data_IF_850265441300
#
_entry.id   IF_850265441300
#
_cell.length_a   1.000
_cell.length_b   1.000
_cell.length_c   1.000
_cell.angle_alpha   90.00
_cell.angle_beta   90.00
_cell.angle_gamma   90.00
#
_symmetry.space_group_name_H-M   'P 1'
#
loop_
_entity.id
_entity.type
_entity.pdbx_description
1 polymer ?
#
# COMPACT_ATOMS: atom_id res chain seq x y z
N UNK A 1 -18.77 10.14 24.95
CA UNK A 1 -19.48 8.48 24.55
C UNK A 1 -19.40 7.86 22.69
N UNK A 2 -19.16 8.63 22.06
CA UNK A 2 -18.82 8.67 20.56
C UNK A 2 -17.45 8.40 20.13
N UNK A 3 -16.42 8.85 20.83
CA UNK A 3 -15.01 8.88 20.59
C UNK A 3 -14.66 7.09 20.89
N UNK A 4 -14.76 6.75 21.87
CA UNK A 4 -14.84 5.35 22.87
C UNK A 4 -15.14 4.69 21.93
N UNK A 5 -16.43 4.46 21.21
CA UNK A 5 -16.83 3.27 20.33
C UNK A 5 -16.20 3.80 19.14
N UNK A 6 -15.77 5.04 18.36
CA UNK A 6 -14.84 4.94 17.35
C UNK A 6 -13.39 4.45 17.66
N UNK A 7 -12.31 4.62 18.55
CA UNK A 7 -11.92 3.55 19.32
C UNK A 7 -11.84 1.84 19.44
N UNK A 8 -12.91 1.60 19.97
CA UNK A 8 -13.25 -0.10 19.56
C UNK A 8 -13.52 0.10 18.43
N UNK A 9 -13.92 0.42 17.52
CA UNK A 9 -14.41 -0.11 16.26
C UNK A 9 -12.98 -0.35 15.46
N UNK A 10 -12.26 1.01 15.70
CA UNK A 10 -10.81 0.76 15.09
C UNK A 10 -9.97 0.06 15.37
N UNK A 11 -9.81 -0.35 17.07
CA UNK A 11 -9.05 -1.44 17.18
C UNK A 11 -9.36 -2.55 16.46
N UNK A 12 -10.90 -2.91 15.85
CA UNK A 12 -11.25 -4.26 16.14
C UNK A 12 -10.94 -4.29 14.49
N UNK A 13 -10.93 -3.13 13.91
CA UNK A 13 -10.76 -3.45 12.05
C UNK A 13 -9.52 -3.57 11.72
N UNK A 14 -8.27 -2.74 13.00
CA UNK A 14 -6.82 -3.48 12.87
C UNK A 14 -6.95 -4.82 13.46
N UNK A 15 -7.38 -5.39 14.00
CA UNK A 15 -6.67 -6.44 14.74
C UNK A 15 -7.15 -7.38 13.71
N UNK A 16 -8.26 -7.30 12.59
CA UNK A 16 -8.33 -8.21 11.62
C UNK A 16 -7.27 -7.73 10.48
N UNK A 17 -7.15 -6.89 10.31
CA UNK A 17 -6.01 -6.31 9.32
C UNK A 17 -4.53 -6.56 9.55
N UNK A 18 -4.05 -6.89 11.00
CA UNK A 18 -2.75 -7.43 11.53
C UNK A 18 -2.98 -8.62 12.42
N UNK A 19 -3.40 -9.75 11.75
CA UNK A 19 -3.85 -10.75 12.59
C UNK A 19 -2.56 -11.34 13.30
N UNK A 20 -2.54 -11.41 14.53
CA UNK A 20 -1.31 -12.54 14.82
C UNK A 20 -1.01 -13.78 14.48
N UNK A 21 0.52 -13.95 14.21
CA UNK A 21 1.16 -15.13 13.80
C UNK A 21 1.77 -14.96 12.55
N UNK A 22 1.07 -14.78 11.64
CA UNK A 22 1.73 -14.92 9.99
C UNK A 22 1.84 -13.21 9.79
N UNK A 23 1.51 -11.96 9.89
CA UNK A 23 1.90 -10.89 10.38
C UNK A 23 3.33 -10.32 11.26
N UNK A 24 3.03 -11.30 12.31
CA UNK A 24 4.14 -10.97 13.14
C UNK A 24 5.57 -11.34 12.32
N UNK A 25 5.79 -13.24 12.21
CA UNK A 25 6.40 -13.43 11.20
C UNK A 25 6.88 -12.35 9.57
N UNK A 26 6.23 -11.80 9.41
CA UNK A 26 6.25 -10.76 7.93
C UNK A 26 6.66 -9.38 8.49
N UNK A 27 6.36 -8.97 9.52
CA UNK A 27 7.43 -8.06 10.39
C UNK A 27 8.43 -8.24 10.77
N UNK A 28 9.31 -9.28 11.19
CA UNK A 28 10.39 -9.82 11.53
C UNK A 28 10.94 -9.83 10.67
N UNK A 29 10.76 -10.21 9.29
CA UNK A 29 11.33 -10.84 8.20
C UNK A 29 11.83 -9.58 7.54
N UNK A 30 10.61 -8.46 7.42
CA UNK A 30 11.04 -7.27 6.87
C UNK A 30 11.81 -6.52 7.53
N UNK A 31 11.33 -6.48 9.09
CA UNK A 31 12.23 -5.63 9.69
C UNK A 31 13.71 -5.81 10.14
N UNK A 32 13.92 -7.52 10.01
CA UNK A 32 15.04 -8.32 10.08
C UNK A 32 16.22 -7.67 8.67
N UNK A 33 15.40 -7.78 7.34
CA UNK A 33 15.94 -7.49 5.84
C UNK A 33 16.36 -6.21 6.61
N UNK A 34 15.53 -4.33 6.20
CA UNK A 34 15.73 -3.40 6.80
C UNK A 34 17.05 -3.19 7.81
N UNK A 35 17.03 -3.98 8.40
CA UNK A 35 18.19 -3.81 9.51
C UNK A 35 19.49 -4.68 9.27
N UNK A 36 19.05 -5.58 8.27
CA UNK A 36 20.67 -5.89 7.69
C UNK A 36 20.95 -4.91 6.30
N UNK A 37 20.40 -5.03 5.42
CA UNK A 37 20.34 -4.54 4.00
C UNK A 37 20.63 -2.33 4.16
N UNK A 38 19.95 -1.77 4.85
CA UNK A 38 19.71 -0.75 5.02
C UNK A 38 18.30 -0.41 4.66
N UNK A 39 17.94 0.53 4.89
CA UNK A 39 15.84 1.40 4.51
C UNK A 39 16.10 1.20 2.99
N UNK A 40 17.31 2.36 2.45
CA UNK A 40 17.28 2.75 1.04
C UNK A 40 17.18 1.25 0.34
N UNK A 41 18.33 0.64 0.62
CA UNK A 41 18.86 -0.50 -0.20
C UNK A 41 17.67 -2.07 -0.35
N UNK A 42 16.35 -1.93 0.89
CA UNK A 42 16.08 -2.32 0.81
C UNK A 42 14.74 -2.37 0.05
N UNK A 43 14.56 -1.16 -0.25
CA UNK A 43 13.87 -0.42 -1.69
C UNK A 43 13.32 -1.29 -2.96
N UNK A 44 13.96 -1.79 -3.47
CA UNK A 44 14.28 -2.32 -4.79
C UNK A 44 13.58 -3.85 -4.58
N UNK A 45 13.86 -4.45 -3.45
CA UNK A 45 13.61 -6.10 -2.87
C UNK A 45 12.01 -5.93 -2.94
N UNK A 46 12.01 -4.76 -1.98
CA UNK A 46 10.23 -4.62 -1.14
C UNK A 46 9.79 -3.80 -2.73
N UNK A 47 9.82 -3.38 -3.59
CA UNK A 47 9.10 -3.03 -5.00
C UNK A 47 8.53 -4.15 -5.34
N UNK A 48 10.10 -4.64 -5.51
CA UNK A 48 9.57 -6.19 -6.24
C UNK A 48 9.20 -7.21 -5.85
N UNK A 49 8.88 -7.34 -4.86
CA UNK A 49 7.69 -7.97 -3.91
C UNK A 49 6.39 -7.88 -4.69
N UNK A 50 6.08 -6.28 -4.65
CA UNK A 50 4.64 -5.64 -4.95
C UNK A 50 4.27 -5.68 -6.30
N UNK A 51 5.43 -6.28 -6.46
CA UNK A 51 5.14 -6.02 -8.43
C UNK A 51 4.73 -8.02 -8.43
N UNK A 52 5.53 -8.75 -8.05
CA UNK A 52 5.36 -10.07 -7.70
C UNK A 52 3.90 -10.51 -7.69
N UNK A 53 3.27 -9.65 -6.30
CA UNK A 53 1.86 -10.04 -5.35
C UNK A 53 0.77 -9.48 -6.93
N UNK A 54 1.20 -8.15 -7.42
CA UNK A 54 0.23 -7.77 -8.73
C UNK A 54 0.15 -8.56 -9.76
N UNK A 55 1.10 -9.75 -10.14
CA UNK A 55 1.11 -10.72 -10.95
C UNK A 55 0.65 -12.19 -10.79
N UNK A 56 0.46 -12.45 -9.47
CA UNK A 56 -0.43 -13.07 -8.57
C UNK A 56 -1.80 -12.78 -8.88
N UNK A 57 -2.32 -11.37 -8.51
CA UNK A 57 -3.66 -11.01 -8.32
C UNK A 57 -3.79 -9.80 -9.12
N UNK A 58 -4.16 -10.22 -10.64
CA UNK A 58 -3.97 -9.02 -11.85
C UNK A 58 -5.07 -8.25 -11.31
N UNK A 59 -5.54 -6.64 -11.94
CA UNK A 59 -6.62 -6.46 -11.77
C UNK A 59 -7.68 -7.03 -13.58
N UNK A 60 -9.17 -6.71 -13.18
CA UNK A 60 -9.33 -6.71 -14.72
C UNK A 60 -9.25 -5.48 -15.37
N UNK A 61 -9.59 -5.58 -16.62
CA UNK A 61 -9.64 -4.30 -17.80
C UNK A 61 -10.81 -3.29 -17.25
N UNK A 62 -9.74 -1.96 -17.04
CA UNK A 62 -10.78 -0.97 -16.90
C UNK A 62 -11.01 0.05 -17.76
N UNK A 63 -11.90 0.20 -18.11
CA UNK A 63 -12.43 1.45 -19.33
C UNK A 63 -12.50 2.81 -19.05
N UNK A 64 -12.18 3.14 -17.39
CA UNK A 64 -12.79 4.07 -16.71
C UNK A 64 -12.21 4.41 -15.23
N UNK A 65 -11.50 5.93 -14.87
CA UNK A 65 -10.55 5.65 -13.78
C UNK A 65 -11.72 5.27 -12.33
N UNK A 66 -13.07 5.33 -12.36
CA UNK A 66 -14.21 4.57 -11.56
C UNK A 66 -13.59 3.44 -11.37
N UNK A 67 -14.00 2.74 -12.60
CA UNK A 67 -14.11 1.34 -12.59
C UNK A 67 -12.34 0.53 -12.04
N UNK A 68 -11.07 1.19 -12.45
CA UNK A 68 -10.29 1.56 -11.70
C UNK A 68 -9.74 1.53 -10.52
N UNK A 69 -10.35 2.37 -9.84
CA UNK A 69 -10.51 2.64 -8.83
C UNK A 69 -11.46 1.32 -8.12
N UNK A 70 -12.39 1.58 -8.25
CA UNK A 70 -13.34 -0.35 -7.90
C UNK A 70 -12.75 -1.41 -8.17
N UNK A 71 -11.91 -1.43 -9.07
CA UNK A 71 -10.66 -2.86 -9.18
C UNK A 71 -9.64 -2.73 -8.05
N UNK A 72 -9.01 -1.85 -8.19
CA UNK A 72 -7.93 -1.49 -6.88
C UNK A 72 -8.85 -2.05 -5.18
N UNK A 73 -10.01 -1.39 -5.36
CA UNK A 73 -10.43 -1.57 -3.70
C UNK A 73 -10.30 -3.05 -3.40
N UNK A 74 -11.56 -3.51 -4.49
CA UNK A 74 -12.13 -4.97 -4.79
C UNK A 74 -10.48 -5.84 -4.34
N UNK A 75 -9.35 -5.90 -4.59
CA UNK A 75 -8.45 -6.59 -4.20
C UNK A 75 -7.25 -6.09 -2.97
N UNK A 76 -7.66 -4.77 -2.65
CA UNK A 76 -7.42 -4.38 -1.28
C UNK A 76 -8.09 -4.76 -0.19
N UNK A 77 -10.05 -4.49 -0.57
CA UNK A 77 -10.51 -5.56 0.37
C UNK A 77 -10.51 -6.77 0.49
N UNK A 78 -10.12 -7.44 -0.39
CA UNK A 78 -9.92 -8.82 -0.06
C UNK A 78 -8.54 -9.19 0.81
N UNK A 79 -7.30 -8.58 0.81
CA UNK A 79 -6.18 -9.21 1.61
C UNK A 79 -6.53 -7.37 3.03
N UNK A 80 -7.67 -6.98 3.16
CA UNK A 80 -7.83 -6.33 4.26
C UNK A 80 -6.75 -5.08 4.23
N UNK A 81 -6.29 -4.10 3.35
CA UNK A 81 -5.50 -3.42 3.22
C UNK A 81 -5.88 -1.88 2.71
N UNK A 82 -7.07 -1.84 3.74
CA UNK A 82 -7.58 -0.41 3.29
C UNK A 82 -8.33 -0.15 1.71
N UNK A 83 -8.56 0.90 1.64
CA UNK A 83 -9.37 1.90 0.58
C UNK A 83 -7.96 3.04 -0.22
N UNK A 84 -8.41 2.85 -1.59
CA UNK A 84 -7.74 3.82 -2.36
C UNK A 84 -8.46 4.90 -2.93
N UNK A 85 -8.37 5.92 -2.89
CA UNK A 85 -9.34 7.05 -4.10
C UNK A 85 -8.40 7.21 -4.97
N UNK A 86 -8.59 7.37 -6.56
CA UNK A 86 -7.87 7.36 -7.63
C UNK A 86 -8.12 8.64 -8.28
N UNK A 87 -6.84 9.89 -8.36
CA UNK A 87 -7.81 11.29 -9.17
C UNK A 87 -6.80 11.74 -9.85
N UNK A 88 -6.96 11.85 -11.18
CA UNK A 88 -6.20 12.50 -12.40
C UNK A 88 -6.02 13.93 -12.03
N UNK A 89 -5.02 14.72 -12.79
CA UNK A 89 -4.25 15.80 -11.76
C UNK A 89 -3.24 16.10 -12.93
N UNK A 90 -2.86 17.02 -13.42
CA UNK A 90 -1.93 17.53 -14.17
C UNK A 90 -0.52 17.22 -14.20
N UNK A 91 0.07 16.23 -13.14
CA UNK A 91 1.12 16.05 -13.22
C UNK A 91 0.96 14.12 -13.29
N UNK A 92 -0.13 13.79 -13.87
CA UNK A 92 -0.52 11.91 -13.42
C UNK A 92 -1.50 12.23 -12.87
N UNK A 93 -1.57 10.51 -12.13
CA UNK A 93 -2.67 10.26 -11.38
C UNK A 93 -1.89 10.09 -9.64
N UNK A 94 -2.97 10.52 -8.98
CA UNK A 94 -2.82 10.29 -8.00
C UNK A 94 -4.06 9.31 -6.82
N UNK A 95 -2.43 8.28 -6.71
CA UNK A 95 -3.62 7.67 -5.49
C UNK A 95 -3.40 7.94 -4.03
N UNK A 96 -4.80 8.04 -3.03
CA UNK A 96 -4.27 8.37 -1.95
C UNK A 96 -5.29 7.18 -1.10
N UNK A 97 -4.65 6.36 -0.27
CA UNK A 97 -4.52 5.24 0.56
C UNK A 97 -5.06 5.25 1.92
N UNK A 98 -5.49 4.86 2.28
CA UNK A 98 -6.43 5.50 3.45
C UNK A 98 -6.39 3.67 4.02
N UNK A 99 -6.51 3.88 5.64
CA UNK A 99 -6.43 2.83 6.64
C UNK A 99 -5.20 1.69 6.03
N UNK A 100 -4.19 2.35 5.84
CA UNK A 100 -2.75 1.19 5.59
C UNK A 100 -2.75 -0.11 6.52
N UNK A 101 -2.47 -1.16 6.88
CA UNK A 101 -2.03 -2.26 7.68
C UNK A 101 -0.72 -1.15 8.68
N UNK A 102 -1.08 -1.54 9.85
CA UNK A 102 -0.16 -0.69 10.66
C UNK A 102 -0.02 -1.79 11.68
N UNK A 103 1.50 -1.52 12.05
CA UNK A 103 2.31 -2.65 12.66
C UNK A 103 1.63 -1.96 14.59
N UNK A 104 1.32 -3.50 15.21
CA UNK A 104 0.55 -3.06 16.17
C UNK A 104 1.67 -2.69 17.55
N UNK A 105 2.74 -3.21 17.63
CA UNK A 105 4.03 -2.43 17.94
C UNK A 105 4.32 -1.41 17.45
N UNK A 106 4.12 -0.12 18.62
CA UNK A 106 4.22 1.30 18.09
C UNK A 106 5.61 1.36 18.08
N UNK A 107 6.60 0.91 18.39
CA UNK A 107 8.09 0.93 17.72
C UNK A 107 9.06 0.86 16.42
N UNK A 108 7.70 -0.06 15.46
CA UNK A 108 7.63 -0.43 14.41
C UNK A 108 7.11 0.09 13.05
N UNK A 109 6.00 1.03 13.35
CA UNK A 109 5.08 1.47 13.27
C UNK A 109 5.82 2.42 11.67
N UNK A 110 6.49 3.48 12.33
CA UNK A 110 6.89 4.12 10.74
C UNK A 110 8.24 3.05 10.01
N UNK A 111 8.67 2.37 10.36
CA UNK A 111 9.83 1.50 9.92
C UNK A 111 8.59 0.52 8.82
N UNK A 112 7.74 0.10 9.55
CA UNK A 112 6.88 -0.68 8.58
C UNK A 112 6.27 -0.24 7.78
N UNK A 113 5.58 0.97 7.87
CA UNK A 113 4.94 2.14 6.96
C UNK A 113 5.62 1.93 6.08
N UNK A 114 6.60 2.41 6.37
CA UNK A 114 8.31 2.97 4.96
C UNK A 114 8.00 1.60 3.87
N UNK A 115 8.33 0.48 4.73
CA UNK A 115 8.80 -0.78 3.60
C UNK A 115 7.16 -1.73 3.00
N UNK A 116 6.17 -1.18 3.66
CA UNK A 116 4.94 -1.43 3.24
C UNK A 116 4.51 -0.02 1.99
N UNK A 117 4.69 0.74 1.99
CA UNK A 117 4.82 1.66 1.04
C UNK A 117 5.71 1.47 0.03
N UNK A 118 6.91 1.10 0.01
CA UNK A 118 7.61 0.51 -1.05
C UNK A 118 6.79 -1.00 -1.73
N UNK A 119 6.18 -1.23 -1.03
CA UNK A 119 5.80 -2.96 -1.69
C UNK A 119 4.04 -2.25 -2.54
N UNK A 120 3.91 -1.23 -1.76
CA UNK A 120 2.28 -0.89 -2.70
C UNK A 120 2.77 0.05 -3.28
N UNK A 121 3.99 0.56 -3.52
CA UNK A 121 4.83 1.29 -5.07
C UNK A 121 4.61 0.35 -6.02
N UNK A 122 5.48 -0.82 -5.90
CA UNK A 122 5.39 -1.87 -7.04
C UNK A 122 3.98 -2.32 -7.29
N UNK A 123 3.18 -2.82 -6.58
CA UNK A 123 2.14 -3.38 -6.51
C UNK A 123 0.91 -2.83 -7.38
N UNK A 124 1.08 -0.78 -7.18
CA UNK A 124 -0.01 -0.40 -7.91
C UNK A 124 0.85 0.27 -9.44
N UNK A 125 2.39 0.04 -9.02
CA UNK A 125 2.67 0.61 -10.93
C UNK A 125 2.76 -0.83 -11.70
N UNK A 126 2.53 -1.88 -11.09
CA UNK A 126 2.16 -2.88 -11.86
C UNK A 126 1.08 -2.92 -12.15
N UNK A 127 0.15 -3.00 -11.42
CA UNK A 127 -1.14 -3.18 -12.01
C UNK A 127 -1.82 -1.62 -12.73
N UNK A 128 -1.21 -0.53 -12.82
CA UNK A 128 -1.40 0.53 -13.67
C UNK A 128 -0.61 0.22 -14.72
N UNK A 129 0.55 -0.31 -15.07
CA UNK A 129 0.88 -0.80 -16.14
C UNK A 129 0.20 -1.98 -16.95
N UNK A 130 -0.55 -2.90 -15.91
CA UNK A 130 -1.70 -3.78 -16.81
C UNK A 130 -2.93 -3.29 -17.40
N UNK A 131 -3.33 -2.00 -16.77
CA UNK A 131 -4.27 -1.52 -17.64
C UNK A 131 -3.63 -0.47 -18.51
N UNK A 132 -2.16 -0.60 -19.08
CA UNK A 132 -2.05 0.44 -20.45
C UNK A 132 -1.04 1.75 -20.18
N UNK A 133 -0.86 1.79 -18.91
CA UNK A 133 0.26 2.80 -18.34
C UNK A 133 1.44 2.19 -18.60
N UNK A 134 2.47 3.50 -19.29
CA UNK A 134 3.56 3.07 -20.38
C UNK A 134 4.75 2.70 -19.29
N UNK A 135 5.67 2.01 -19.33
CA UNK A 135 7.05 0.96 -18.62
C UNK A 135 7.65 2.50 -17.92
N UNK A 136 7.59 3.62 -18.84
CA UNK A 136 8.45 4.74 -18.20
C UNK A 136 7.61 5.39 -16.76
N UNK A 137 6.64 5.26 -16.45
CA UNK A 137 5.89 5.73 -15.76
C UNK A 137 6.13 5.31 -14.42
N UNK A 138 6.75 6.48 -13.39
CA UNK A 138 6.85 6.21 -12.07
C UNK A 138 5.75 6.12 -10.63
N UNK A 139 5.51 5.26 -9.62
CA UNK A 139 4.77 5.46 -8.79
C UNK A 139 5.53 6.04 -7.73
N UNK A 140 5.48 6.84 -7.25
CA UNK A 140 6.13 7.29 -5.71
C UNK A 140 5.49 7.52 -4.74
N UNK A 141 5.97 7.09 -3.62
CA UNK A 141 4.90 8.30 -2.43
C UNK A 141 5.64 9.92 -2.40
N UNK A 142 4.21 10.32 -2.77
CA UNK A 142 4.29 11.72 -2.87
C UNK A 142 4.27 12.47 -1.66
N UNK A 143 2.93 11.98 -0.56
CA UNK A 143 3.04 12.48 1.02
C UNK A 143 2.35 11.63 1.58
N UNK A 144 3.08 11.47 3.01
CA UNK A 144 2.31 10.96 4.51
C UNK A 144 1.87 11.34 4.95
N UNK A 145 0.28 11.63 5.03
CA UNK A 145 -0.60 12.35 6.42
C UNK A 145 -0.09 11.35 7.38
N UNK A 146 -0.37 10.49 7.50
CA UNK A 146 0.18 9.09 8.59
C UNK A 146 0.44 8.05 8.63
N UNK A 147 1.14 7.30 9.37
CA UNK A 147 1.23 5.80 8.83
C UNK A 147 0.16 4.81 8.53
N UNK A 148 -1.16 5.20 8.52
CA UNK A 148 -2.37 4.86 7.84
C UNK A 148 -2.82 5.24 6.76
N UNK A 149 -2.52 7.01 5.97
CA UNK A 149 -3.19 7.56 5.14
C UNK A 149 -1.32 7.87 4.56
N UNK A 150 -1.54 8.05 2.97
CA UNK A 150 -0.20 7.95 2.18
C UNK A 150 -0.88 8.07 0.87
N UNK A 151 -0.25 9.14 0.09
CA UNK A 151 -0.43 9.35 -1.49
C UNK A 151 0.51 9.21 -2.19
N UNK A 152 0.40 8.59 -2.89
CA UNK A 152 1.16 8.47 -4.28
C UNK A 152 1.00 9.14 -5.48
N UNK A 153 1.97 9.62 -5.86
CA UNK A 153 1.92 9.77 -7.86
C UNK A 153 2.22 9.32 -9.00
N UNK A 154 1.82 8.79 -9.63
CA UNK A 154 2.15 8.22 -10.91
C UNK A 154 2.04 8.95 -12.09
N UNK A 155 3.59 9.27 -12.00
CA UNK A 155 3.55 10.13 -13.12
C UNK A 155 5.15 10.06 -14.31
N UNK A 156 5.57 10.48 -14.91
CA UNK A 156 6.23 10.65 -16.20
C UNK A 156 7.54 11.35 -15.53
N UNK A 157 8.78 10.74 -14.82
CA UNK A 157 9.35 11.28 -14.40
C UNK A 157 10.54 12.75 -15.40
#
# INVERSE_FOLDING_TARGET
MTDNNNALVTAWFQQQQTPAGWFDLLLIMVDGMVNNAGELESQPFLRQMGEALADEHPLPESETIGELEAHINAQLSRFQWGLVSVEVSDDGLRLRHQALPVSRDEARRVRWCNAFCAILEGLYSRWLQGQGGAAHVVLQRERLFSVSDVQFLYFHP
#
